data_IF_954232413784
#
_entry.id   IF_954232413784
#
_cell.length_a   1.000
_cell.length_b   1.000
_cell.length_c   1.000
_cell.angle_alpha   90.00
_cell.angle_beta   90.00
_cell.angle_gamma   90.00
#
_symmetry.space_group_name_H-M   'P 1'
#
loop_
_entity.id
_entity.type
_entity.pdbx_description
1 polymer ?
#
# COMPACT_ATOMS: atom_id res chain seq x y z
N UNK A 1 -12.71 17.17 -11.52
CA UNK A 1 -11.24 17.55 -12.03
C UNK A 1 -11.85 18.41 -13.16
N UNK A 2 -11.86 19.41 -13.17
CA UNK A 2 -12.14 20.61 -14.49
C UNK A 2 -10.65 20.06 -15.18
N UNK A 3 -11.02 18.88 -16.31
CA UNK A 3 -9.31 18.69 -17.11
C UNK A 3 -9.13 19.85 -17.87
N UNK A 4 -9.78 21.13 -18.57
CA UNK A 4 -8.99 22.03 -19.46
C UNK A 4 -8.86 23.14 -18.29
N UNK A 5 -9.71 23.49 -17.29
CA UNK A 5 -9.19 24.77 -16.10
C UNK A 5 -7.61 23.87 -15.64
N UNK A 6 -7.35 22.48 -15.42
CA UNK A 6 -6.31 22.15 -14.94
C UNK A 6 -4.95 21.87 -15.86
N UNK A 7 -5.08 21.92 -17.15
CA UNK A 7 -4.20 22.17 -18.54
C UNK A 7 -3.84 23.46 -18.47
N UNK A 8 -4.79 24.33 -18.46
CA UNK A 8 -4.74 26.00 -18.59
C UNK A 8 -3.38 26.37 -17.39
N UNK A 9 -3.86 25.97 -16.41
CA UNK A 9 -3.22 26.10 -14.65
C UNK A 9 -1.92 25.63 -15.40
N UNK A 10 -1.02 24.56 -15.74
CA UNK A 10 -0.13 24.19 -16.32
C UNK A 10 1.09 24.74 -17.51
N UNK A 11 0.19 25.32 -18.15
CA UNK A 11 0.34 25.86 -19.35
C UNK A 11 0.78 27.57 -18.59
N UNK A 12 -0.08 27.91 -17.82
CA UNK A 12 0.39 29.37 -17.19
C UNK A 12 1.33 28.93 -16.41
N UNK A 13 1.58 28.11 -16.04
CA UNK A 13 2.92 27.87 -14.69
C UNK A 13 4.55 27.65 -15.47
N UNK A 14 3.99 26.97 -16.57
CA UNK A 14 4.90 27.10 -18.11
C UNK A 14 5.44 28.64 -18.78
N UNK A 15 4.60 29.37 -19.07
CA UNK A 15 4.52 30.54 -19.08
C UNK A 15 5.28 31.61 -18.10
N UNK A 16 5.04 31.67 -17.02
CA UNK A 16 5.34 32.14 -15.93
C UNK A 16 7.08 32.19 -15.56
N UNK A 17 7.57 30.40 -16.04
CA UNK A 17 8.66 30.27 -16.01
C UNK A 17 9.68 31.02 -17.25
N UNK A 18 8.64 30.78 -18.30
CA UNK A 18 9.19 31.58 -19.66
C UNK A 18 9.42 32.99 -19.42
N UNK A 19 8.51 33.94 -18.70
CA UNK A 19 8.71 35.42 -18.69
C UNK A 19 9.74 35.85 -17.39
N UNK A 20 10.62 34.91 -16.69
CA UNK A 20 11.64 34.53 -15.92
C UNK A 20 12.82 34.58 -16.46
N UNK A 21 12.51 33.58 -17.81
CA UNK A 21 14.11 33.97 -19.25
C UNK A 21 14.10 32.27 -18.82
N UNK A 22 13.60 31.55 -18.09
CA UNK A 22 14.02 30.19 -18.04
C UNK A 22 13.19 29.04 -18.95
N UNK A 23 13.36 28.41 -19.77
CA UNK A 23 12.81 27.15 -20.66
C UNK A 23 12.04 26.49 -19.56
N UNK A 24 10.96 25.99 -20.23
CA UNK A 24 10.26 25.24 -19.42
C UNK A 24 8.71 24.73 -20.05
N UNK A 25 8.62 23.52 -20.14
CA UNK A 25 7.45 22.09 -20.97
C UNK A 25 6.74 21.44 -20.26
N UNK A 26 5.39 21.37 -20.50
CA UNK A 26 4.47 20.19 -20.30
C UNK A 26 5.67 18.91 -20.30
N UNK A 27 5.38 17.81 -19.62
CA UNK A 27 6.78 16.30 -19.96
C UNK A 27 5.70 15.38 -19.71
N UNK A 28 6.40 14.25 -20.17
CA UNK A 28 5.90 13.08 -20.31
C UNK A 28 4.29 12.06 -20.08
N UNK A 29 3.65 12.00 -19.38
CA UNK A 29 2.37 11.32 -19.77
C UNK A 29 1.14 12.29 -20.07
N UNK A 30 1.31 13.41 -19.30
CA UNK A 30 -0.17 14.64 -20.21
C UNK A 30 0.58 14.88 -21.26
N UNK A 31 1.45 14.79 -21.80
CA UNK A 31 2.03 15.39 -23.27
C UNK A 31 1.09 14.07 -24.33
N UNK A 32 1.43 12.84 -23.92
CA UNK A 32 0.51 11.47 -24.69
C UNK A 32 -0.66 11.87 -24.69
N UNK A 33 -1.14 11.63 -22.85
CA UNK A 33 -2.09 11.37 -22.73
C UNK A 33 -3.24 12.64 -23.75
N UNK A 34 -2.78 14.00 -23.65
CA UNK A 34 -3.26 15.20 -24.75
C UNK A 34 -3.65 15.04 -25.34
N UNK A 35 -2.26 14.48 -26.60
CA UNK A 35 -2.27 13.85 -27.99
C UNK A 35 -3.19 13.00 -28.47
N UNK A 36 -3.42 11.41 -27.48
CA UNK A 36 -4.60 11.02 -27.45
C UNK A 36 -5.68 11.21 -27.05
N UNK A 37 -6.18 12.45 -26.41
CA UNK A 37 -7.77 12.63 -26.21
C UNK A 37 -8.25 12.23 -24.84
N UNK A 38 -6.84 11.73 -24.21
CA UNK A 38 -7.34 11.14 -22.56
C UNK A 38 -6.98 11.93 -21.49
N UNK A 39 -8.23 11.20 -20.65
CA UNK A 39 -7.89 12.33 -19.34
C UNK A 39 -6.42 11.87 -18.79
N UNK A 40 -6.19 12.79 -18.15
CA UNK A 40 -4.72 12.67 -16.77
C UNK A 40 -5.47 13.24 -15.91
N UNK A 41 -3.94 12.69 -14.87
CA UNK A 41 -4.73 12.80 -13.49
C UNK A 41 -3.26 13.66 -13.10
N UNK A 42 -2.60 14.13 -13.96
CA UNK A 42 -0.71 14.82 -13.70
C UNK A 42 -0.46 15.33 -14.31
N UNK A 43 -0.07 16.50 -13.97
CA UNK A 43 0.90 17.48 -14.72
C UNK A 43 2.15 17.78 -14.24
N UNK A 44 3.37 17.25 -15.02
CA UNK A 44 4.39 17.17 -14.63
C UNK A 44 5.13 18.04 -15.88
N UNK A 45 5.93 19.35 -15.31
CA UNK A 45 6.32 20.59 -15.63
C UNK A 45 7.96 20.17 -15.96
N UNK A 46 8.65 20.40 -16.86
CA UNK A 46 10.42 20.20 -16.81
C UNK A 46 10.76 21.87 -17.05
N UNK A 47 11.84 22.13 -16.40
CA UNK A 47 12.66 23.31 -16.79
C UNK A 47 14.31 23.54 -16.66
N UNK A 48 15.04 24.30 -17.00
CA UNK A 48 16.43 24.88 -16.55
C UNK A 48 16.58 25.43 -15.93
N UNK A 49 15.54 25.75 -15.04
CA UNK A 49 15.27 26.56 -13.74
C UNK A 49 15.77 25.71 -12.61
N UNK A 50 16.76 25.84 -11.63
CA UNK A 50 17.12 24.75 -10.42
C UNK A 50 16.16 24.86 -9.11
N UNK A 51 16.24 24.34 -8.14
CA UNK A 51 15.06 24.33 -7.34
C UNK A 51 15.20 25.87 -6.53
N UNK A 52 16.22 25.94 -6.46
CA UNK A 52 16.34 27.76 -5.46
C UNK A 52 16.11 28.60 -6.47
N UNK A 53 15.73 28.65 -7.94
CA UNK A 53 14.34 29.79 -8.90
C UNK A 53 13.85 29.45 -9.27
N UNK A 54 13.51 28.25 -9.12
CA UNK A 54 12.00 27.87 -8.92
C UNK A 54 11.18 28.06 -7.48
N UNK A 55 12.03 28.36 -6.58
CA UNK A 55 11.62 28.75 -5.14
C UNK A 55 11.09 30.07 -5.54
N UNK A 56 12.26 31.31 -6.33
CA UNK A 56 12.37 32.61 -6.17
C UNK A 56 11.31 32.63 -7.52
N UNK A 57 10.81 32.06 -8.03
CA UNK A 57 9.61 32.01 -9.26
C UNK A 57 8.31 32.02 -8.39
N UNK A 58 8.11 30.87 -7.22
CA UNK A 58 7.15 30.09 -6.55
C UNK A 58 7.74 30.22 -5.27
N UNK A 59 7.16 31.13 -4.57
CA UNK A 59 7.72 31.46 -3.15
C UNK A 59 6.97 30.31 -2.32
N UNK A 60 6.05 29.85 -2.78
CA UNK A 60 4.93 29.04 -2.10
C UNK A 60 5.25 27.63 -2.27
N UNK A 61 6.19 27.41 -3.35
CA UNK A 61 6.70 25.70 -3.50
C UNK A 61 7.20 25.08 -2.45
N UNK A 62 6.38 23.77 -2.34
CA UNK A 62 6.89 22.73 -1.66
C UNK A 62 8.19 22.44 -1.63
N UNK A 63 9.11 22.35 -1.10
CA UNK A 63 10.36 21.51 -0.79
C UNK A 63 10.88 20.45 -0.68
N UNK A 64 9.60 19.95 -0.19
CA UNK A 64 9.43 18.37 0.24
C UNK A 64 10.37 17.01 -0.91
N UNK A 65 10.42 17.37 -1.87
CA UNK A 65 11.65 16.50 -3.43
C UNK A 65 12.22 17.80 -3.86
N UNK A 66 12.72 18.57 -2.90
CA UNK A 66 13.47 19.25 -3.62
C UNK A 66 15.35 19.14 -3.80
N UNK A 67 15.49 17.81 -2.61
CA UNK A 67 16.82 16.84 -3.63
C UNK A 67 16.75 15.89 -4.61
N UNK A 68 15.81 15.99 -5.16
CA UNK A 68 15.50 14.88 -6.42
C UNK A 68 15.68 16.38 -7.16
N UNK A 69 16.03 17.23 -7.45
CA UNK A 69 15.37 18.35 -8.41
C UNK A 69 14.24 18.83 -8.44
N UNK A 70 13.08 18.70 -7.69
CA UNK A 70 11.07 18.27 -7.73
C UNK A 70 11.22 19.34 -7.19
N UNK A 71 10.44 20.36 -6.88
CA UNK A 71 9.29 21.20 -6.40
C UNK A 71 8.06 21.08 -6.47
N UNK A 72 6.94 20.90 -5.45
CA UNK A 72 5.37 20.95 -5.65
C UNK A 72 5.02 22.17 -5.75
N UNK A 73 4.03 22.60 -6.41
CA UNK A 73 3.32 24.17 -6.47
C UNK A 73 2.03 23.87 -7.18
N UNK A 74 1.64 24.41 -6.11
CA UNK A 74 -0.18 24.49 -6.08
C UNK A 74 -0.82 25.65 -6.34
N UNK A 75 -1.60 25.77 -7.40
CA UNK A 75 -2.39 26.69 -7.79
C UNK A 75 -3.87 26.30 -8.03
N UNK A 76 -4.69 27.08 -7.16
CA UNK A 76 -6.37 27.37 -7.48
C UNK A 76 -6.90 25.46 -6.90
N UNK A 77 -6.02 25.21 -6.42
CA UNK A 77 -6.31 23.80 -5.61
C UNK A 77 -5.81 22.55 -6.74
N UNK A 78 -4.99 22.43 -7.86
CA UNK A 78 -4.46 21.92 -8.35
C UNK A 78 -3.14 21.76 -7.94
N UNK A 79 -2.64 20.71 -7.93
CA UNK A 79 -0.90 20.14 -7.62
C UNK A 79 -0.39 19.92 -9.17
N UNK A 80 0.88 20.71 -9.30
CA UNK A 80 2.03 20.55 -10.15
C UNK A 80 3.42 19.95 -9.63
N UNK A 81 4.20 19.45 -10.62
CA UNK A 81 5.56 19.14 -10.14
C UNK A 81 6.33 19.72 -11.08
N UNK A 82 7.35 20.43 -10.73
CA UNK A 82 8.14 21.08 -11.64
C UNK A 82 9.71 20.59 -11.30
N UNK A 83 10.01 20.12 -12.49
CA UNK A 83 11.80 19.51 -12.36
C UNK A 83 12.77 20.17 -12.78
N UNK A 84 13.83 20.06 -12.55
CA UNK A 84 15.01 20.72 -13.25
C UNK A 84 15.66 20.15 -13.72
N UNK A 85 15.40 20.52 -15.48
CA UNK A 85 16.58 19.40 -16.41
C UNK A 85 17.37 18.83 -15.86
N UNK A 86 17.34 17.40 -16.16
CA UNK A 86 18.78 16.53 -15.32
C UNK A 86 19.45 15.50 -16.15
N UNK A 87 20.90 15.46 -16.52
CA UNK A 87 21.38 14.18 -16.96
C UNK A 87 21.59 13.48 -15.76
N UNK A 88 21.59 12.17 -16.04
CA UNK A 88 21.84 11.06 -14.66
C UNK A 88 22.85 9.93 -14.95
N UNK A 89 23.67 10.07 -14.22
CA UNK A 89 24.99 8.86 -14.28
C UNK A 89 24.68 7.81 -13.12
N UNK A 90 24.66 6.52 -13.86
CA UNK A 90 24.01 5.45 -13.13
C UNK A 90 25.60 4.53 -12.96
N UNK A 91 25.57 4.81 -11.59
CA UNK A 91 27.16 3.53 -11.54
C UNK A 91 26.42 2.16 -11.32
N UNK A 92 27.05 1.24 -10.31
CA UNK A 92 26.74 -0.17 -10.23
C UNK A 92 25.70 -0.18 -9.44
N UNK A 93 24.77 1.13 -9.01
CA UNK A 93 23.88 1.05 -8.32
C UNK A 93 22.03 1.81 -8.63
N UNK A 94 21.20 1.60 -8.08
CA UNK A 94 19.88 2.20 -8.38
C UNK A 94 19.49 3.39 -8.26
N UNK A 95 20.10 4.47 -7.72
CA UNK A 95 20.33 5.36 -7.82
C UNK A 95 21.04 6.30 -8.46
N UNK A 96 20.82 7.11 -8.82
CA UNK A 96 21.53 8.22 -9.59
C UNK A 96 23.00 8.14 -8.62
N UNK A 97 23.82 8.29 -8.83
CA UNK A 97 25.41 8.91 -7.63
C UNK A 97 25.17 9.92 -7.48
N UNK A 98 24.85 10.87 -8.59
CA UNK A 98 24.48 12.26 -8.66
C UNK A 98 23.30 12.96 -9.49
N UNK A 99 22.60 13.39 -8.78
CA UNK A 99 21.71 14.54 -10.40
C UNK A 99 22.59 15.44 -10.98
N UNK A 100 22.59 15.16 -11.31
CA UNK A 100 23.34 16.58 -12.54
C UNK A 100 22.22 17.23 -13.01
N UNK A 101 21.86 18.78 -13.06
CA UNK A 101 21.13 19.36 -13.71
C UNK A 101 21.80 19.85 -15.39
N UNK A 102 20.77 19.96 -16.03
CA UNK A 102 21.11 20.42 -17.46
C UNK A 102 20.68 21.47 -18.13
N UNK A 103 21.14 22.79 -18.95
CA UNK A 103 20.46 23.54 -19.39
C UNK A 103 19.48 23.12 -20.73
N UNK A 104 19.92 21.75 -21.11
CA UNK A 104 19.38 21.23 -22.18
C UNK A 104 18.06 20.38 -22.33
N UNK A 105 16.51 20.85 -22.20
CA UNK A 105 15.80 19.63 -22.36
C UNK A 105 16.20 17.91 -22.69
N UNK A 106 16.35 18.38 -24.00
CA UNK A 106 17.28 17.00 -24.83
C UNK A 106 17.37 15.87 -23.76
N UNK A 107 18.90 16.23 -22.69
CA UNK A 107 19.14 15.79 -21.87
C UNK A 107 18.16 15.07 -20.95
N UNK A 108 17.04 15.77 -20.56
CA UNK A 108 16.34 15.28 -19.59
C UNK A 108 15.35 14.00 -20.23
N UNK A 109 14.90 14.35 -21.84
CA UNK A 109 14.06 13.22 -22.57
C UNK A 109 14.94 12.30 -22.83
N UNK A 110 15.64 12.41 -22.71
CA UNK A 110 16.94 10.92 -23.17
C UNK A 110 17.39 10.10 -22.26
N UNK A 111 16.86 10.43 -21.18
CA UNK A 111 16.71 9.51 -19.05
C UNK A 111 15.32 8.86 -19.25
N UNK A 112 14.61 9.36 -19.78
CA UNK A 112 13.32 9.06 -19.75
C UNK A 112 12.66 7.13 -20.09
N UNK A 113 11.61 6.69 -19.55
CA UNK A 113 11.67 5.56 -20.07
C UNK A 113 11.00 4.73 -21.41
N UNK A 114 10.28 5.75 -22.08
CA UNK A 114 9.52 5.05 -23.12
C UNK A 114 9.45 6.39 -24.25
N UNK A 115 9.77 6.31 -25.53
CA UNK A 115 9.30 7.19 -26.76
C UNK A 115 7.72 8.20 -26.51
N UNK A 116 6.71 7.27 -26.07
CA UNK A 116 5.98 7.83 -26.06
C UNK A 116 6.24 8.76 -24.67
N UNK A 117 6.59 8.64 -23.70
CA UNK A 117 6.56 9.66 -22.66
C UNK A 117 8.09 10.56 -22.77
N UNK A 118 8.24 10.30 -23.84
CA UNK A 118 9.60 11.55 -23.86
C UNK A 118 9.39 12.40 -24.98
N UNK A 119 8.30 12.84 -25.15
CA UNK A 119 7.73 14.07 -25.32
C UNK A 119 7.71 15.58 -24.09
N UNK A 120 7.98 16.33 -24.95
CA UNK A 120 7.58 17.82 -24.44
C UNK A 120 6.41 18.94 -25.37
N UNK A 121 6.76 19.70 -24.75
CA UNK A 121 4.49 20.58 -24.85
C UNK A 121 5.44 21.96 -24.39
N UNK A 122 5.23 22.84 -25.23
CA UNK A 122 5.71 23.88 -25.18
C UNK A 122 4.06 24.93 -24.67
N UNK A 123 4.33 26.18 -23.72
CA UNK A 123 3.03 27.08 -23.78
C UNK A 123 2.70 27.57 -24.69
N UNK A 124 3.41 27.07 -26.25
CA UNK A 124 2.03 27.48 -27.42
C UNK A 124 1.61 26.06 -27.67
N UNK A 125 1.42 24.95 -27.56
CA UNK A 125 1.20 23.68 -27.69
C UNK A 125 2.23 23.30 -28.41
N UNK A 126 3.49 23.82 -29.14
CA UNK A 126 4.65 22.92 -29.55
C UNK A 126 5.01 21.72 -29.51
N UNK A 127 4.83 20.72 -30.06
CA UNK A 127 5.58 19.69 -29.48
C UNK A 127 6.49 19.11 -29.79
N UNK A 128 7.93 19.04 -28.84
CA UNK A 128 9.26 18.85 -28.98
C UNK A 128 9.37 17.36 -28.73
N UNK A 129 9.98 16.50 -29.95
CA UNK A 129 10.39 14.66 -29.80
C UNK A 129 11.70 15.00 -30.62
N UNK A 130 12.61 14.35 -29.76
CA UNK A 130 13.85 13.91 -29.76
C UNK A 130 14.11 12.34 -29.85
N UNK A 131 12.64 11.71 -29.86
CA UNK A 131 13.01 10.25 -29.62
C UNK A 131 11.98 9.32 -30.34
N UNK A 132 11.01 9.90 -31.35
CA UNK A 132 10.11 9.36 -32.04
C UNK A 132 9.02 9.01 -31.03
N UNK A 133 8.79 9.81 -30.36
CA UNK A 133 7.27 9.71 -29.68
C UNK A 133 6.08 9.41 -30.15
N UNK A 134 6.16 10.42 -30.91
CA UNK A 134 4.29 10.91 -31.98
C UNK A 134 4.69 9.42 -32.96
N UNK A 135 5.62 9.29 -33.64
CA UNK A 135 5.46 8.07 -34.14
C UNK A 135 5.15 6.48 -33.71
N UNK A 136 5.70 6.35 -32.93
CA UNK A 136 5.39 5.38 -31.97
C UNK A 136 3.79 5.06 -31.25
N UNK A 137 3.79 6.34 -30.27
CA UNK A 137 2.58 6.87 -30.25
C UNK A 137 1.09 6.83 -31.49
N UNK A 138 1.35 7.06 -32.73
CA UNK A 138 0.63 6.75 -33.91
C UNK A 138 0.25 5.07 -34.09
N UNK A 139 1.60 4.44 -33.93
CA UNK A 139 1.31 2.98 -34.29
C UNK A 139 1.22 2.40 -32.86
N UNK A 140 0.87 2.89 -32.02
CA UNK A 140 0.73 2.19 -30.70
C UNK A 140 1.56 1.28 -30.05
N UNK A 141 2.67 1.85 -30.06
CA UNK A 141 4.10 1.42 -29.82
C UNK A 141 4.58 1.30 -28.00
N UNK A 142 5.20 1.07 -27.37
CA UNK A 142 6.07 0.70 -26.10
C UNK A 142 7.37 0.86 -26.77
N UNK A 143 8.32 1.61 -26.74
CA UNK A 143 9.58 1.54 -27.38
C UNK A 143 10.60 2.46 -26.01
N UNK A 144 11.63 1.59 -25.37
CA UNK A 144 12.34 2.51 -24.74
C UNK A 144 13.13 3.67 -25.22
N UNK A 145 13.56 4.42 -24.67
CA UNK A 145 14.63 5.35 -24.97
C UNK A 145 15.77 5.04 -24.74
N UNK A 146 16.62 4.68 -25.73
CA UNK A 146 18.15 4.43 -25.80
C UNK A 146 18.32 2.73 -26.06
N UNK A 147 19.28 1.72 -25.17
CA UNK A 147 19.34 0.73 -25.47
C UNK A 147 18.37 0.12 -23.95
N UNK A 148 17.86 -0.74 -24.45
CA UNK A 148 16.43 -1.36 -23.62
C UNK A 148 16.67 -2.06 -22.28
N UNK A 149 17.85 -2.86 -22.71
CA UNK A 149 19.05 -4.22 -21.57
C UNK A 149 19.36 -2.35 -20.54
N UNK A 150 20.09 -1.54 -20.49
CA UNK A 150 20.63 -0.84 -19.93
C UNK A 150 19.69 -0.14 -19.15
N UNK A 151 18.59 0.38 -19.62
CA UNK A 151 17.58 0.88 -19.43
C UNK A 151 16.73 0.50 -18.32
N UNK A 152 16.45 -1.27 -18.26
CA UNK A 152 15.94 -2.43 -17.97
C UNK A 152 16.81 -2.57 -16.22
N UNK A 153 18.03 -2.48 -16.49
CA UNK A 153 19.35 -2.72 -15.82
C UNK A 153 19.32 -1.27 -14.24
N UNK A 154 18.88 -0.35 -15.22
CA UNK A 154 19.22 1.37 -14.42
C UNK A 154 17.89 1.14 -13.21
N UNK A 155 16.74 0.76 -14.10
CA UNK A 155 15.62 0.88 -13.37
C UNK A 155 14.63 -0.50 -13.64
N UNK A 156 14.80 -1.36 -13.02
CA UNK A 156 13.98 -2.35 -13.29
C UNK A 156 12.19 -2.14 -12.91
N UNK A 157 11.98 -1.27 -12.21
CA UNK A 157 10.83 -0.92 -12.57
C UNK A 157 9.77 -0.14 -13.87
N UNK A 158 10.73 0.08 -14.67
CA UNK A 158 10.19 0.27 -16.01
C UNK A 158 9.89 -1.01 -16.82
N UNK A 159 9.94 -1.91 -16.61
CA UNK A 159 9.88 -3.59 -17.42
C UNK A 159 8.27 -3.32 -16.70
N UNK A 160 8.05 -3.31 -15.54
CA UNK A 160 6.52 -3.16 -15.08
C UNK A 160 5.78 -1.82 -15.69
N UNK A 161 6.57 -0.56 -15.16
CA UNK A 161 5.78 0.62 -16.33
C UNK A 161 5.39 -0.07 -18.22
N UNK A 162 6.03 -0.49 -18.69
CA UNK A 162 6.03 -1.15 -19.87
C UNK A 162 4.90 -2.00 -20.02
N UNK A 163 4.38 -2.63 -18.98
CA UNK A 163 3.03 -3.40 -18.61
C UNK A 163 2.12 -2.44 -18.66
N UNK A 164 2.56 -1.60 -17.38
CA UNK A 164 1.30 -0.71 -17.11
C UNK A 164 0.67 -0.01 -18.34
N UNK A 165 1.42 0.53 -19.30
CA UNK A 165 0.98 1.26 -20.16
C UNK A 165 0.44 0.57 -21.54
N UNK A 166 0.91 -0.69 -21.20
CA UNK A 166 0.50 -1.88 -22.63
C UNK A 166 -1.28 -2.46 -21.76
N UNK A 167 -1.38 -2.49 -20.59
CA UNK A 167 -2.63 -2.74 -19.69
C UNK A 167 -3.43 -1.26 -19.98
N UNK A 168 -3.15 -0.20 -19.66
CA UNK A 168 -3.95 0.78 -20.14
C UNK A 168 -4.02 1.19 -21.64
N UNK A 169 -3.45 1.57 -22.52
CA UNK A 169 -3.25 1.68 -23.91
C UNK A 169 -3.76 0.37 -24.89
N UNK A 170 -3.84 -0.46 -24.69
CA UNK A 170 -3.11 -2.01 -25.32
C UNK A 170 -2.29 -2.19 -26.53
N UNK A 171 -1.55 -1.37 -25.97
CA UNK A 171 0.16 -0.94 -27.17
C UNK A 171 0.72 -2.06 -26.79
N UNK A 172 1.90 -2.21 -28.02
CA UNK A 172 2.44 -3.34 -28.30
C UNK A 172 3.99 -3.18 -28.22
N UNK A 173 4.73 -3.94 -27.27
CA UNK A 173 6.16 -3.76 -27.08
C UNK A 173 6.49 -4.06 -28.32
N UNK A 174 7.64 -2.89 -28.33
CA UNK A 174 8.89 -3.16 -29.44
C UNK A 174 9.59 -4.58 -29.31
N UNK A 175 10.03 -5.13 -30.73
CA UNK A 175 10.77 -6.08 -30.62
C UNK A 175 12.10 -6.27 -29.54
N UNK A 176 12.79 -5.20 -29.66
CA UNK A 176 14.07 -5.18 -29.06
C UNK A 176 13.62 -4.99 -27.36
N UNK A 177 12.48 -3.96 -27.38
CA UNK A 177 12.12 -3.70 -25.67
C UNK A 177 11.47 -5.06 -25.37
N UNK A 178 10.78 -6.09 -26.14
CA UNK A 178 10.28 -7.22 -25.07
C UNK A 178 11.20 -8.24 -25.32
N UNK A 179 12.37 -8.55 -26.13
CA UNK A 179 13.87 -9.34 -26.44
C UNK A 179 14.71 -9.09 -24.70
N UNK A 180 14.49 -7.40 -24.71
CA UNK A 180 15.63 -7.04 -23.22
C UNK A 180 14.75 -7.01 -21.97
N UNK A 181 13.41 -7.35 -22.08
CA UNK A 181 12.70 -7.60 -21.19
C UNK A 181 12.72 -9.19 -20.22
N UNK A 182 12.88 -10.11 -20.99
CA UNK A 182 13.60 -11.50 -21.18
C UNK A 182 14.26 -11.73 -20.45
N UNK A 183 15.60 -10.81 -21.18
CA UNK A 183 16.81 -11.25 -20.73
C UNK A 183 17.68 -10.29 -18.98
N UNK A 184 16.26 -8.96 -19.16
CA UNK A 184 16.52 -8.64 -17.69
C UNK A 184 15.36 -8.55 -16.45
N UNK A 185 14.44 -10.07 -16.58
CA UNK A 185 13.38 -10.33 -16.01
C UNK A 185 13.88 -10.44 -14.28
N UNK A 186 15.16 -11.30 -14.43
CA UNK A 186 15.66 -11.09 -13.01
C UNK A 186 15.61 -9.92 -12.14
N UNK A 187 16.32 -8.73 -12.54
CA UNK A 187 15.84 -7.29 -11.82
C UNK A 187 14.53 -7.13 -11.36
N UNK A 188 13.78 -8.20 -11.57
CA UNK A 188 11.87 -7.47 -11.46
C UNK A 188 11.90 -7.91 -9.36
N UNK A 189 12.85 -9.20 -9.09
CA UNK A 189 13.19 -9.05 -7.48
C UNK A 189 13.38 -7.93 -6.64
N UNK A 190 13.79 -7.24 -7.81
CA UNK A 190 15.03 -5.96 -6.83
C UNK A 190 14.17 -4.56 -7.12
N UNK A 191 13.06 -4.05 -7.52
CA UNK A 191 11.84 -3.51 -7.22
C UNK A 191 11.33 -3.27 -5.97
N UNK A 192 11.12 -2.26 -5.63
CA UNK A 192 10.80 -2.44 -3.88
C UNK A 192 9.47 -2.67 -3.78
N UNK A 193 8.57 -3.26 -2.93
CA UNK A 193 7.42 -4.05 -3.15
C UNK A 193 6.15 -3.09 -2.65
N UNK A 194 6.37 -1.62 -2.24
CA UNK A 194 5.56 -0.19 -2.37
C UNK A 194 5.19 0.00 -4.21
N UNK A 195 6.94 -0.16 -4.94
CA UNK A 195 6.57 0.11 -6.40
C UNK A 195 6.09 -0.79 -7.43
N UNK A 196 6.67 -2.32 -7.14
CA UNK A 196 5.65 -3.25 -7.41
C UNK A 196 4.22 -3.35 -7.72
N UNK A 197 3.65 -3.01 -6.16
CA UNK A 197 2.38 -2.95 -6.10
C UNK A 197 1.56 -1.66 -6.49
N UNK A 198 2.33 -0.41 -6.65
CA UNK A 198 1.35 0.27 -7.59
C UNK A 198 1.44 0.04 -8.93
N UNK A 199 2.46 -0.53 -9.53
CA UNK A 199 2.40 -0.80 -11.23
C UNK A 199 1.38 -1.66 -11.32
N UNK A 200 1.59 -3.11 -10.64
CA UNK A 200 0.52 -4.38 -10.36
C UNK A 200 -1.25 -3.55 -10.56
N UNK A 201 -1.43 -2.87 -9.08
CA UNK A 201 -2.34 -2.16 -9.35
C UNK A 201 -2.98 -1.56 -10.21
N UNK A 202 -2.32 -0.65 -11.36
CA UNK A 202 -2.60 -0.05 -12.56
C UNK A 202 -2.91 -1.07 -13.38
N UNK A 203 -2.32 -1.99 -13.66
CA UNK A 203 -2.44 -3.06 -14.11
C UNK A 203 -4.06 -4.23 -14.06
N UNK A 204 -4.09 -4.31 -13.32
CA UNK A 204 -5.49 -4.53 -12.22
C UNK A 204 -6.53 -4.13 -12.64
N UNK A 205 -6.64 -2.84 -12.49
CA UNK A 205 -7.56 -1.74 -12.68
C UNK A 205 -7.60 -1.83 -14.16
N UNK A 206 -6.93 -1.57 -14.96
CA UNK A 206 -6.87 -0.84 -16.60
C UNK A 206 -7.57 -2.25 -17.42
N UNK A 207 -7.89 -1.95 -18.52
CA UNK A 207 -9.20 -2.26 -19.10
C UNK A 207 -8.67 -3.28 -19.75
N UNK A 208 -7.24 -3.19 -20.49
CA UNK A 208 -6.51 -4.19 -20.95
C UNK A 208 -5.77 -4.66 -19.92
N UNK A 209 -6.23 -5.05 -18.90
CA UNK A 209 -5.61 -5.56 -17.79
C UNK A 209 -5.31 -7.49 -18.01
N UNK A 210 -6.56 -8.00 -17.98
CA UNK A 210 -6.41 -9.44 -18.46
C UNK A 210 -5.69 -9.72 -20.02
N UNK A 211 -5.44 -8.81 -20.34
CA UNK A 211 -4.45 -9.11 -21.88
C UNK A 211 -2.97 -9.15 -21.93
N UNK A 212 -2.58 -7.81 -21.11
CA UNK A 212 -1.34 -7.81 -20.36
C UNK A 212 -0.73 -8.88 -18.89
N UNK A 213 -1.72 -9.30 -18.32
CA UNK A 213 -0.98 -10.47 -17.47
C UNK A 213 -0.82 -11.64 -18.22
N UNK A 214 -1.78 -12.26 -18.68
CA UNK A 214 -1.90 -13.16 -20.53
C UNK A 214 -0.29 -12.93 -20.63
N UNK A 215 0.42 -11.87 -21.18
CA UNK A 215 1.29 -11.44 -21.72
C UNK A 215 2.54 -11.75 -21.02
N UNK A 216 2.41 -11.41 -19.52
CA UNK A 216 3.51 -11.01 -18.49
C UNK A 216 3.82 -12.70 -18.56
N UNK A 217 2.74 -13.66 -18.09
CA UNK A 217 2.75 -15.21 -18.08
C UNK A 217 3.75 -16.04 -19.17
N UNK A 218 2.93 -15.38 -20.17
CA UNK A 218 3.46 -16.10 -21.59
C UNK A 218 5.02 -15.63 -21.65
N UNK A 219 5.55 -14.49 -21.30
CA UNK A 219 7.03 -14.24 -20.97
C UNK A 219 7.77 -14.63 -19.88
N UNK A 220 7.26 -15.10 -18.85
CA UNK A 220 7.60 -16.14 -17.46
C UNK A 220 8.40 -15.42 -16.73
N UNK A 221 7.41 -14.42 -16.82
CA UNK A 221 8.11 -12.98 -15.19
C UNK A 221 7.40 -13.26 -14.01
N UNK A 222 6.26 -14.24 -13.81
CA UNK A 222 5.13 -14.23 -12.70
C UNK A 222 6.33 -14.47 -11.26
N UNK A 223 6.99 -15.76 -11.87
CA UNK A 223 7.93 -15.87 -10.43
C UNK A 223 8.97 -14.58 -10.33
N UNK A 224 9.37 -13.45 -10.85
CA UNK A 224 10.56 -12.32 -10.10
C UNK A 224 8.90 -11.73 -9.61
N UNK A 225 7.99 -11.64 -9.58
CA UNK A 225 6.57 -10.55 -8.77
C UNK A 225 6.22 -10.90 -7.30
N UNK A 226 7.19 -11.54 -6.67
CA UNK A 226 6.30 -11.96 -5.11
C UNK A 226 5.48 -10.75 -4.60
N UNK A 227 4.68 -10.67 -3.53
CA UNK A 227 4.00 -12.20 -3.66
C UNK A 227 2.76 -11.99 -4.35
N UNK A 228 2.90 -11.15 -5.92
CA UNK A 228 1.68 -11.40 -6.57
C UNK A 228 1.48 -12.68 -7.39
N UNK A 229 2.74 -12.86 -7.94
CA UNK A 229 3.03 -13.86 -9.06
C UNK A 229 2.37 -15.04 -9.31
N UNK A 230 2.29 -15.78 -7.99
CA UNK A 230 1.51 -17.23 -7.87
C UNK A 230 0.12 -17.00 -8.24
N UNK A 231 -0.77 -15.87 -7.40
CA UNK A 231 -2.11 -16.13 -7.82
C UNK A 231 -2.48 -15.66 -9.30
N UNK A 232 -1.29 -14.66 -9.84
CA UNK A 232 -1.76 -14.22 -11.58
C UNK A 232 -2.20 -15.20 -12.37
N UNK A 233 -2.22 -16.26 -12.00
CA UNK A 233 -2.76 -17.51 -13.33
C UNK A 233 -3.41 -17.44 -12.91
N UNK A 234 -4.61 -17.93 -11.91
CA UNK A 234 -5.79 -18.32 -11.20
C UNK A 234 -6.80 -17.28 -11.20
N UNK A 235 -6.52 -15.84 -11.73
CA UNK A 235 -7.31 -14.60 -11.65
C UNK A 235 -7.21 -14.37 -13.18
N UNK A 236 -6.36 -15.06 -14.20
CA UNK A 236 -7.26 -14.29 -15.03
C UNK A 236 -8.07 -15.04 -16.47
N UNK A 237 -8.22 -16.04 -15.52
CA UNK A 237 -9.98 -16.64 -16.05
C UNK A 237 -11.46 -15.43 -15.73
N UNK A 238 -11.21 -15.08 -14.52
CA UNK A 238 -12.42 -14.22 -14.37
C UNK A 238 -11.91 -13.22 -13.90
N UNK A 239 -10.77 -12.61 -15.09
CA UNK A 239 -10.34 -10.92 -14.56
C UNK A 239 -11.73 -9.86 -14.30
N UNK A 240 -12.30 -10.43 -15.52
CA UNK A 240 -13.22 -8.95 -15.73
C UNK A 240 -14.70 -8.99 -14.49
N UNK A 241 -14.46 -9.98 -13.48
CA UNK A 241 -15.53 -10.15 -12.55
C UNK A 241 -14.79 -10.00 -11.39
N UNK A 242 -13.52 -9.83 -11.45
CA UNK A 242 -12.77 -9.58 -9.82
C UNK A 242 -12.50 -7.95 -9.64
N UNK A 243 -12.76 -7.91 -8.43
CA UNK A 243 -12.29 -6.15 -8.03
C UNK A 243 -10.86 -6.28 -7.87
N UNK A 244 -10.17 -5.34 -7.93
CA UNK A 244 -9.26 -4.84 -7.33
C UNK A 244 -8.31 -5.42 -5.81
N UNK A 245 -8.96 -5.77 -5.13
CA UNK A 245 -8.67 -5.88 -3.64
C UNK A 245 -8.96 -7.70 -4.17
N UNK A 246 -9.73 -8.58 -4.83
CA UNK A 246 -10.00 -9.66 -5.09
C UNK A 246 -8.46 -10.38 -5.76
N UNK A 247 -8.52 -9.96 -7.00
CA UNK A 247 -7.41 -10.55 -7.35
C UNK A 247 -6.11 -10.05 -7.02
N UNK A 248 -6.23 -9.05 -5.74
CA UNK A 248 -5.19 -8.89 -4.80
C UNK A 248 -4.73 -10.41 -3.74
N UNK A 249 -6.14 -10.22 -2.96
CA UNK A 249 -6.56 -11.29 -2.26
C UNK A 249 -6.67 -12.81 -2.52
N UNK A 250 -6.66 -13.22 -3.94
CA UNK A 250 -6.11 -14.49 -4.71
C UNK A 250 -4.25 -14.71 -4.93
N UNK A 251 -3.59 -13.49 -4.82
CA UNK A 251 -2.31 -13.25 -4.84
C UNK A 251 -1.84 -14.08 -3.97
N UNK A 252 -2.49 -13.14 -2.59
CA UNK A 252 -1.73 -12.87 -1.41
C UNK A 252 -1.97 -14.55 -0.45
N UNK A 253 -3.22 -14.91 -0.82
CA UNK A 253 -3.71 -16.42 -0.42
C UNK A 253 -2.84 -17.25 -1.37
N UNK A 254 -2.62 -17.13 -2.33
CA UNK A 254 -2.17 -18.11 -3.00
C UNK A 254 -0.07 -18.26 -2.84
N UNK A 255 0.35 -17.39 -2.36
CA UNK A 255 1.79 -17.03 -2.05
C UNK A 255 1.59 -17.54 -0.25
N UNK A 256 0.40 -17.50 0.41
CA UNK A 256 0.62 -17.50 1.78
C UNK A 256 1.14 -16.64 2.64
N UNK A 257 1.67 -14.76 2.16
CA UNK A 257 2.08 -13.91 2.30
C UNK A 257 1.64 -12.55 1.66
N UNK A 258 1.95 -11.64 2.54
CA UNK A 258 1.68 -10.07 2.40
C UNK A 258 2.93 -9.29 2.17
N UNK A 259 2.34 -8.04 1.05
CA UNK A 259 3.94 -7.69 1.23
C UNK A 259 4.15 -6.90 2.40
N UNK A 260 4.84 -6.29 2.91
CA UNK A 260 5.38 -5.81 4.15
C UNK A 260 5.03 -4.27 3.90
N UNK A 261 5.52 -3.73 2.17
CA UNK A 261 4.73 -2.15 1.79
C UNK A 261 4.31 -2.10 0.52
N UNK A 262 3.19 -1.75 0.60
CA UNK A 262 2.20 -1.48 -0.54
C UNK A 262 1.84 -0.15 -0.90
N UNK A 263 0.74 0.23 -2.15
CA UNK A 263 0.18 1.15 -2.60
C UNK A 263 -1.06 0.61 -2.17
N UNK A 264 -1.54 -0.07 -1.53
CA UNK A 264 -2.63 -0.04 -1.14
C UNK A 264 -3.01 1.21 0.19
N UNK A 265 -4.33 2.12 0.06
CA UNK A 265 -4.63 2.26 1.60
C UNK A 265 -5.08 1.12 3.26
N UNK A 266 -4.52 1.62 4.27
CA UNK A 266 -4.57 0.97 5.12
C UNK A 266 -5.48 0.01 5.57
N UNK A 267 -6.98 0.96 4.92
CA UNK A 267 -8.25 0.36 5.12
C UNK A 267 -8.66 -0.89 3.50
N UNK A 268 -7.73 -0.69 2.40
CA UNK A 268 -7.90 -1.32 1.29
C UNK A 268 -7.45 -2.94 2.39
N UNK A 269 -5.89 -2.91 2.55
CA UNK A 269 -4.90 -4.16 2.97
C UNK A 269 -5.72 -4.29 4.49
N UNK A 270 -6.35 -3.78 5.33
CA UNK A 270 -7.17 -4.11 6.00
C UNK A 270 -8.33 -5.58 5.46
N UNK A 271 -8.77 -4.82 4.31
CA UNK A 271 -10.32 -5.60 3.64
C UNK A 271 -9.88 -6.77 2.87
N UNK A 272 -8.25 -6.64 1.95
CA UNK A 272 -8.01 -8.01 1.43
C UNK A 272 -7.67 -9.34 3.21
N UNK A 273 -6.88 -8.00 3.69
CA UNK A 273 -6.65 -9.42 4.65
C UNK A 273 -7.66 -9.85 5.37
N UNK A 274 -9.06 -9.35 5.72
CA UNK A 274 -9.89 -9.97 6.07
C UNK A 274 -10.72 -10.93 4.79
N UNK A 275 -10.27 -10.70 3.67
CA UNK A 275 -10.81 -12.00 2.74
C UNK A 275 -10.24 -12.72 2.53
N UNK A 276 -8.80 -12.99 2.84
CA UNK A 276 -8.01 -14.28 2.94
C UNK A 276 -8.71 -14.97 3.96
N UNK A 277 -8.56 -14.35 5.12
CA UNK A 277 -8.66 -14.92 6.19
C UNK A 277 -10.31 -15.51 6.30
N UNK A 278 -10.88 -15.21 5.93
CA UNK A 278 -12.04 -15.39 5.52
C UNK A 278 -12.64 -16.66 4.71
N UNK A 279 -11.65 -16.67 3.56
CA UNK A 279 -11.24 -17.72 2.93
C UNK A 279 -10.78 -18.81 2.90
N UNK A 280 -9.84 -18.40 4.56
CA UNK A 280 -9.57 -20.00 5.08
C UNK A 280 -9.93 -20.55 5.61
N UNK A 281 -11.14 -19.48 6.46
CA UNK A 281 -12.36 -19.99 7.48
C UNK A 281 -13.29 -20.68 6.68
N UNK A 282 -13.73 -20.51 5.33
CA UNK A 282 -14.86 -20.72 4.42
C UNK A 282 -13.97 -22.42 3.48
N UNK A 283 -12.86 -22.33 3.86
CA UNK A 283 -12.33 -23.39 3.59
C UNK A 283 -12.07 -24.93 4.44
N UNK A 284 -12.54 -24.47 5.56
CA UNK A 284 -12.03 -25.52 6.80
C UNK A 284 -13.84 -25.79 7.49
N UNK A 285 -14.41 -24.90 7.13
CA UNK A 285 -16.08 -24.37 7.72
C UNK A 285 -17.19 -24.21 6.98
N UNK A 286 -18.45 -24.03 7.31
CA UNK A 286 -19.74 -23.52 6.87
C UNK A 286 -19.66 -21.87 6.82
N UNK A 287 -20.52 -21.35 6.37
CA UNK A 287 -20.44 -19.53 7.04
C UNK A 287 -21.60 -20.10 7.88
N UNK A 288 -21.02 -19.32 9.06
CA UNK A 288 -21.89 -19.07 10.09
C UNK A 288 -22.90 -17.94 10.25
N UNK A 289 -23.74 -17.65 11.49
CA UNK A 289 -24.33 -16.74 11.29
C UNK A 289 -23.62 -15.38 11.51
N UNK A 290 -22.69 -15.30 12.79
CA UNK A 290 -21.79 -13.85 12.78
C UNK A 290 -20.68 -13.95 11.82
N UNK A 291 -20.56 -14.55 10.86
CA UNK A 291 -19.57 -14.38 9.83
C UNK A 291 -20.55 -13.77 9.07
N UNK A 292 -22.27 -13.50 8.93
CA UNK A 292 -22.67 -12.88 7.78
C UNK A 292 -23.17 -11.61 8.49
N UNK A 293 -22.62 -11.84 10.08
CA UNK A 293 -23.16 -10.58 10.95
C UNK A 293 -22.23 -9.72 10.85
N UNK A 294 -20.93 -9.80 10.81
CA UNK A 294 -20.03 -8.82 10.99
C UNK A 294 -19.12 -8.52 9.89
N UNK A 295 -19.13 -9.85 8.76
CA UNK A 295 -18.60 -9.02 7.36
C UNK A 295 -19.67 -8.96 6.26
N UNK A 296 -20.71 -9.28 6.61
CA UNK A 296 -21.92 -9.54 5.47
C UNK A 296 -21.59 -10.27 4.46
N UNK A 297 -23.05 -10.34 3.44
CA UNK A 297 -22.64 -11.83 2.73
C UNK A 297 -21.97 -11.95 1.43
N UNK A 298 -21.79 -9.79 0.97
CA UNK A 298 -21.06 -9.96 -0.20
C UNK A 298 -19.41 -10.22 -0.24
N UNK A 299 -18.80 -10.00 1.03
CA UNK A 299 -17.40 -10.22 1.40
C UNK A 299 -17.42 -11.79 1.37
N UNK A 300 -18.22 -12.66 2.34
CA UNK A 300 -18.64 -13.67 1.92
C UNK A 300 -18.42 -14.45 1.14
N UNK A 301 -19.63 -14.15 0.17
CA UNK A 301 -19.02 -14.61 -1.08
C UNK A 301 -17.58 -14.05 -2.14
N UNK A 302 -17.12 -13.17 -2.21
CA UNK A 302 -16.15 -12.78 -2.21
C UNK A 302 -14.99 -13.79 -2.11
N UNK A 303 -15.00 -14.08 -0.68
CA UNK A 303 -13.72 -15.53 0.25
C UNK A 303 -14.07 -16.33 -0.90
N UNK A 304 -15.69 -17.08 -1.08
CA UNK A 304 -15.71 -18.30 -1.80
C UNK A 304 -15.58 -18.20 -3.04
N UNK A 305 -15.63 -17.24 -3.63
CA UNK A 305 -14.86 -17.10 -5.04
C UNK A 305 -13.57 -17.34 -5.01
N UNK A 306 -12.99 -16.56 -3.77
CA UNK A 306 -11.33 -17.29 -3.94
C UNK A 306 -10.98 -18.46 -3.96
N UNK A 307 -11.72 -19.57 -2.63
CA UNK A 307 -11.24 -20.89 -3.07
C UNK A 307 -12.05 -21.27 -4.28
N UNK A 308 -12.87 -21.25 -4.77
CA UNK A 308 -13.27 -21.78 -5.82
C UNK A 308 -12.15 -21.77 -7.26
N UNK A 309 -11.57 -20.48 -7.00
CA UNK A 309 -10.42 -19.97 -8.23
C UNK A 309 -9.36 -21.04 -7.95
N UNK A 310 -8.83 -20.65 -6.51
CA UNK A 310 -7.85 -21.65 -6.07
C UNK A 310 -7.44 -22.62 -6.11
N UNK A 311 -8.55 -23.63 -5.26
CA UNK A 311 -8.83 -25.14 -4.71
C UNK A 311 -9.65 -25.42 -6.07
N UNK A 312 -8.65 -27.49 -6.16
CA UNK A 312 -9.59 -27.83 -7.55
C UNK A 312 -10.43 -28.70 -6.91
N UNK A 313 -10.89 -29.07 -5.70
CA UNK A 313 -11.45 -30.03 -4.70
C UNK A 313 -12.54 -29.28 -4.13
N UNK A 314 -12.55 -27.95 -4.32
CA UNK A 314 -13.66 -27.21 -3.64
C UNK A 314 -15.35 -26.69 -4.18
N UNK A 315 -16.19 -27.04 -3.62
CA UNK A 315 -17.33 -26.76 -4.14
C UNK A 315 -17.51 -25.69 -3.74
N UNK A 316 -18.12 -24.45 -4.02
CA UNK A 316 -18.48 -22.83 -3.71
C UNK A 316 -19.88 -23.03 -2.58
N UNK A 317 -19.80 -22.65 -2.02
CA UNK A 317 -20.67 -22.25 -0.57
C UNK A 317 -21.64 -21.16 -0.93
N UNK A 318 -21.94 -20.40 -1.86
CA UNK A 318 -22.70 -19.73 -2.18
C UNK A 318 -24.28 -19.85 -1.61
N UNK A 319 -24.62 -20.82 -2.21
CA UNK A 319 -26.03 -21.40 -2.02
C UNK A 319 -26.36 -21.31 -0.33
N UNK A 320 -25.04 -21.95 0.53
CA UNK A 320 -25.02 -22.44 1.75
C UNK A 320 -24.90 -20.82 2.45
N UNK A 321 -24.08 -20.21 2.20
CA UNK A 321 -23.88 -18.57 2.63
C UNK A 321 -25.70 -17.99 2.33
N UNK A 322 -26.22 -18.00 1.23
CA UNK A 322 -27.42 -17.73 1.31
C UNK A 322 -28.57 -18.06 2.09
N UNK A 323 -28.33 -19.54 2.45
CA UNK A 323 -29.15 -20.01 3.50
C UNK A 323 -28.87 -19.64 5.14
N UNK A 324 -27.93 -19.41 5.29
CA UNK A 324 -27.54 -18.77 6.44
C UNK A 324 -27.65 -17.18 6.81
N UNK A 325 -27.87 -16.41 5.99
CA UNK A 325 -28.14 -15.06 5.55
C UNK A 325 -29.78 -14.94 5.90
N UNK A 326 -30.56 -15.91 5.43
CA UNK A 326 -31.78 -15.88 5.82
C UNK A 326 -32.20 -16.09 7.08
N UNK A 327 -31.09 -17.24 7.80
CA UNK A 327 -31.28 -17.39 9.03
C UNK A 327 -30.70 -16.82 10.61
N UNK A 328 -29.93 -15.93 9.58
CA UNK A 328 -29.17 -14.97 10.63
C UNK A 328 -30.07 -13.79 11.34
N UNK A 329 -30.07 -13.86 12.67
CA UNK A 329 -30.76 -12.40 13.32
C UNK A 329 -30.31 -11.95 13.42
N UNK A 330 -30.44 -10.10 13.16
CA UNK A 330 -29.85 -8.74 12.78
C UNK A 330 -30.22 -8.23 14.17
N UNK A 331 -29.23 -8.04 15.39
CA UNK A 331 -29.79 -7.49 16.39
C UNK A 331 -28.75 -6.63 16.81
N UNK A 332 -28.80 -5.04 17.67
CA UNK A 332 -27.93 -4.45 17.98
C UNK A 332 -28.47 -4.46 19.61
N UNK A 333 -27.10 -4.31 20.54
CA UNK A 333 -27.08 -4.30 22.23
C UNK A 333 -28.16 -3.32 22.66
N UNK A 334 -28.51 -2.25 21.76
CA UNK A 334 -29.86 -1.71 22.05
C UNK A 334 -31.19 -2.27 22.19
N UNK A 335 -31.18 -3.37 21.28
CA UNK A 335 -32.23 -4.15 21.00
C UNK A 335 -32.44 -5.42 21.72
N UNK A 336 -31.52 -5.61 22.33
CA UNK A 336 -31.44 -6.96 23.42
C UNK A 336 -32.73 -6.46 24.72
N UNK A 337 -33.24 -7.72 24.71
CA UNK A 337 -34.49 -7.83 25.60
C UNK A 337 -33.51 -7.77 27.48
N UNK A 338 -32.46 -8.50 27.26
CA UNK A 338 -31.56 -8.04 28.63
C UNK A 338 -30.26 -6.90 27.99
N UNK A 339 -29.98 -6.56 28.87
CA UNK A 339 -28.83 -5.06 29.06
C UNK A 339 -27.73 -5.65 30.30
N UNK A 340 -26.79 -4.77 30.15
CA UNK A 340 -25.48 -5.25 30.88
C UNK A 340 -26.33 -4.88 32.69
N UNK A 341 -26.77 -3.29 32.66
CA UNK A 341 -27.74 -3.02 33.80
C UNK A 341 -28.61 -4.30 34.80
N UNK A 342 -29.04 -5.12 34.07
CA UNK A 342 -30.22 -6.05 35.15
C UNK A 342 -29.03 -6.90 35.24
N UNK A 343 -28.11 -7.40 34.38
CA UNK A 343 -26.69 -8.62 34.86
C UNK A 343 -26.25 -7.78 36.18
N UNK A 344 -25.61 -6.49 36.49
CA UNK A 344 -25.27 -5.80 37.45
C UNK A 344 -25.82 -6.02 38.81
N UNK A 345 -27.88 -5.70 38.93
CA UNK A 345 -27.94 -5.58 39.35
C UNK A 345 -28.55 -7.14 40.19
N UNK A 346 -28.46 -7.79 39.06
CA UNK A 346 -28.76 -9.51 39.40
C UNK A 346 -27.76 -9.76 40.47
N UNK A 347 -26.60 -9.05 39.96
CA UNK A 347 -24.96 -9.71 40.83
C UNK A 347 -25.22 -9.01 41.77
N UNK A 348 -25.73 -8.32 42.48
CA UNK A 348 -25.26 -7.17 43.46
C UNK A 348 -24.67 -5.90 43.02
N UNK A 349 -24.66 -5.64 42.25
CA UNK A 349 -23.66 -4.57 41.87
C UNK A 349 -22.25 -4.75 41.26
N UNK A 350 -22.19 -6.41 41.47
CA UNK A 350 -21.10 -6.15 40.64
C UNK A 350 -20.40 -5.63 39.26
N UNK A 351 -19.31 -5.08 39.02
CA UNK A 351 -18.79 -4.39 37.52
C UNK A 351 -17.44 -5.49 37.40
N UNK A 352 -17.25 -5.18 35.62
CA UNK A 352 -15.87 -5.63 35.82
C UNK A 352 -16.15 -6.33 33.97
N UNK A 353 -15.02 -6.28 33.34
CA UNK A 353 -14.76 -6.75 32.17
C UNK A 353 -16.05 -7.83 31.30
N UNK A 354 -16.44 -8.62 32.34
CA UNK A 354 -16.77 -10.32 32.17
C UNK A 354 -18.36 -9.63 32.27
N UNK A 355 -19.27 -8.47 32.66
CA UNK A 355 -19.74 -8.26 31.76
C UNK A 355 -20.11 -8.01 30.44
N UNK A 356 -19.44 -7.18 30.04
CA UNK A 356 -19.44 -7.20 28.72
C UNK A 356 -19.45 -8.09 27.66
N UNK A 357 -18.50 -9.02 28.30
CA UNK A 357 -18.28 -9.96 27.39
C UNK A 357 -19.65 -10.92 27.88
N UNK A 358 -20.15 -11.33 29.39
CA UNK A 358 -21.40 -12.16 29.05
C UNK A 358 -22.43 -11.68 28.02
N UNK A 359 -22.46 -10.34 28.16
CA UNK A 359 -23.51 -9.10 27.21
C UNK A 359 -23.32 -9.43 25.18
N UNK A 360 -21.98 -9.79 25.16
CA UNK A 360 -21.38 -9.68 23.92
C UNK A 360 -21.65 -11.01 23.50
N UNK A 361 -21.71 -12.15 24.82
CA UNK A 361 -21.80 -13.98 24.38
C UNK A 361 -23.17 -14.00 24.18
N UNK A 362 -23.86 -13.39 24.70
CA UNK A 362 -25.55 -13.44 24.54
C UNK A 362 -25.77 -13.42 23.64
N UNK A 363 -25.44 -11.99 22.73
CA UNK A 363 -25.68 -11.21 21.56
C UNK A 363 -25.37 -12.53 20.52
N UNK A 364 -24.11 -12.92 20.38
CA UNK A 364 -23.70 -13.80 19.15
C UNK A 364 -24.64 -14.80 19.41
N UNK A 365 -25.37 -15.66 20.24
CA UNK A 365 -25.83 -16.65 20.56
C UNK A 365 -27.25 -16.64 19.71
N UNK A 366 -28.09 -15.59 20.34
CA UNK A 366 -29.45 -14.64 19.49
C UNK A 366 -28.99 -14.79 18.30
N UNK A 367 -28.14 -14.10 17.71
CA UNK A 367 -27.34 -13.62 16.51
C UNK A 367 -27.16 -15.03 15.53
N UNK A 368 -27.25 -16.08 15.94
CA UNK A 368 -26.65 -17.84 15.85
C UNK A 368 -27.79 -18.59 16.49
N UNK A 369 -29.05 -18.15 16.25
CA UNK A 369 -30.13 -18.58 16.92
C UNK A 369 -30.40 -19.66 17.46
N UNK A 370 -29.41 -19.91 18.64
CA UNK A 370 -28.87 -20.64 19.90
C UNK A 370 -29.92 -20.19 21.01
N UNK A 371 -30.12 -18.68 21.22
CA UNK A 371 -31.13 -18.50 22.35
C UNK A 371 -32.57 -17.44 21.76
N UNK A 372 -33.50 -17.40 21.62
CA UNK A 372 -34.55 -16.12 21.62
C UNK A 372 -33.77 -15.01 22.51
N UNK A 373 -34.39 -13.88 21.98
CA UNK A 373 -34.41 -12.52 22.47
C UNK A 373 -35.28 -12.13 23.65
N UNK A 374 -35.27 -12.96 24.33
CA UNK A 374 -36.14 -13.03 25.23
C UNK A 374 -35.63 -12.92 26.64
N UNK A 375 -36.28 -11.69 27.31
CA UNK A 375 -35.44 -11.42 28.71
C UNK A 375 -35.43 -12.51 30.23
N UNK A 376 -36.23 -13.57 29.96
CA UNK A 376 -35.84 -14.63 31.03
C UNK A 376 -35.14 -15.49 30.72
N UNK A 377 -34.81 -15.87 29.33
CA UNK A 377 -34.25 -16.88 28.67
C UNK A 377 -32.66 -16.36 28.84
N UNK A 378 -32.60 -15.09 28.38
CA UNK A 378 -31.27 -14.85 28.14
C UNK A 378 -30.82 -14.00 29.84
N UNK A 379 -31.49 -13.83 30.75
CA UNK A 379 -31.33 -13.80 32.15
C UNK A 379 -30.84 -14.71 32.88
N UNK A 380 -31.42 -15.91 32.40
CA UNK A 380 -31.09 -17.27 33.01
C UNK A 380 -29.57 -17.93 32.66
N UNK A 381 -29.15 -17.43 30.80
CA UNK A 381 -28.05 -17.71 30.46
C UNK A 381 -27.00 -16.78 31.13
N UNK A 382 -27.11 -15.70 31.25
CA UNK A 382 -26.45 -14.62 31.68
C UNK A 382 -25.98 -15.31 33.53
N UNK A 383 -26.40 -15.57 33.97
CA UNK A 383 -26.63 -16.08 35.33
C UNK A 383 -25.98 -17.41 35.12
N UNK A 384 -25.86 -18.39 34.30
CA UNK A 384 -25.13 -19.34 34.10
C UNK A 384 -24.03 -19.14 33.82
N UNK A 385 -23.33 -18.22 32.91
CA UNK A 385 -22.26 -17.88 32.53
C UNK A 385 -21.50 -17.10 33.93
N UNK A 386 -22.13 -16.40 34.44
CA UNK A 386 -21.52 -15.56 35.65
C UNK A 386 -20.67 -16.38 36.48
N UNK A 387 -21.66 -17.25 37.02
CA UNK A 387 -21.28 -18.74 37.91
C UNK A 387 -20.49 -19.35 37.59
N UNK A 388 -20.44 -19.69 36.17
CA UNK A 388 -18.69 -20.26 35.16
C UNK A 388 -17.65 -19.70 35.61
N UNK A 389 -18.02 -18.26 35.57
CA UNK A 389 -16.49 -17.05 35.58
C UNK A 389 -16.19 -16.79 36.80
N UNK A 390 -17.20 -17.04 38.08
CA UNK A 390 -16.70 -16.82 39.41
C UNK A 390 -16.10 -18.40 39.60
N UNK A 391 -16.70 -19.22 39.08
CA UNK A 391 -16.23 -20.80 39.65
C UNK A 391 -14.51 -21.37 38.76
N UNK A 392 -14.01 -20.35 37.73
CA UNK A 392 -12.89 -20.84 37.19
C UNK A 392 -11.89 -20.28 38.62
N UNK A 393 -10.68 -20.31 38.66
CA UNK A 393 -9.54 -20.35 39.65
C UNK A 393 -9.33 -19.30 39.67
N UNK A 394 -9.03 -18.02 40.71
CA UNK A 394 -8.22 -17.13 40.49
C UNK A 394 -7.00 -17.15 40.36
N UNK A 395 -6.60 -17.23 39.33
CA UNK A 395 -4.90 -17.39 39.12
C UNK A 395 -4.31 -15.96 40.01
N UNK A 396 -4.80 -15.47 40.84
CA UNK A 396 -3.54 -15.02 41.97
C UNK A 396 -3.42 -15.65 43.34
N UNK A 397 -1.59 -16.17 42.89
CA UNK A 397 -0.76 -16.34 43.55
C UNK A 397 -0.91 -14.26 44.26
N UNK A 398 -2.05 -14.26 45.17
CA UNK A 398 -1.10 -13.09 45.92
C UNK A 398 0.35 -12.93 46.64
N UNK A 399 1.04 -12.34 45.36
CA UNK A 399 2.43 -11.57 46.09
C UNK A 399 2.10 -10.80 46.54
N UNK A 400 2.67 -11.20 48.52
CA UNK A 400 2.47 -9.76 49.25
C UNK A 400 2.80 -8.69 48.09
N UNK A 401 2.61 -7.24 48.71
CA UNK A 401 3.02 -6.68 48.62
C UNK A 401 2.52 -5.42 49.83
N UNK A 402 3.84 -5.32 50.56
CA UNK A 402 4.05 -4.33 51.64
C UNK A 402 3.84 -2.88 50.94
N UNK A 403 2.65 -2.00 51.34
CA UNK A 403 2.33 -0.83 50.70
C UNK A 403 3.61 0.43 50.68
N UNK A 404 4.37 -0.03 49.57
CA UNK A 404 5.32 1.17 49.44
C UNK A 404 4.48 2.69 48.71
N UNK A 405 4.50 3.39 49.37
CA UNK A 405 3.35 4.78 49.24
C UNK A 405 3.20 5.08 47.71
N UNK A 406 1.75 5.56 47.57
CA UNK A 406 1.55 6.93 46.39
C UNK A 406 2.18 6.87 45.66
N UNK A 407 3.10 6.43 45.01
CA UNK A 407 3.69 7.39 43.43
C UNK A 407 2.71 7.33 42.80
N UNK A 408 1.90 8.87 42.27
CA UNK A 408 1.12 8.96 41.24
C UNK A 408 1.33 8.31 39.90
N UNK A 409 1.31 7.42 39.26
CA UNK A 409 1.34 6.69 37.96
C UNK A 409 1.19 7.83 36.67
N UNK A 410 2.20 8.20 36.48
CA UNK A 410 2.66 8.97 35.12
C UNK A 410 1.83 8.84 34.16
N UNK A 411 0.61 9.49 33.89
CA UNK A 411 0.07 9.28 32.64
C UNK A 411 1.03 9.32 31.34
N UNK A 412 0.66 8.00 30.76
CA UNK A 412 0.96 7.82 28.96
C UNK A 412 1.53 9.17 28.40
N UNK A 413 2.28 9.28 28.38
CA UNK A 413 2.49 10.96 27.40
C UNK A 413 3.03 10.51 26.09
N UNK A 414 1.95 10.40 25.01
CA UNK A 414 1.88 9.86 23.62
C UNK A 414 2.94 10.81 23.09
N UNK A 415 2.79 12.06 23.51
CA UNK A 415 4.53 13.04 22.93
C UNK A 415 5.05 12.72 23.02
N UNK A 416 5.89 12.14 23.91
CA UNK A 416 6.75 12.04 24.37
C UNK A 416 8.01 10.60 24.61
N UNK A 417 6.67 9.53 23.96
CA UNK A 417 6.83 8.24 23.37
C UNK A 417 6.79 8.39 21.91
N UNK A 418 6.63 9.62 20.90
CA UNK A 418 6.13 9.36 19.47
C UNK A 418 8.26 10.17 19.06
N UNK A 419 8.14 10.80 20.58
CA UNK A 419 9.77 12.00 20.16
C UNK A 419 10.98 10.70 20.79
N UNK A 420 10.49 9.75 21.39
CA UNK A 420 11.87 8.95 21.83
C UNK A 420 11.41 7.76 20.62
N UNK A 421 10.47 7.26 19.93
CA UNK A 421 10.06 6.67 18.79
C UNK A 421 11.52 7.00 17.43
N UNK A 422 11.44 8.26 17.29
CA UNK A 422 12.10 8.91 16.53
C UNK A 422 13.64 9.04 16.86
N UNK A 423 13.68 9.36 17.19
CA UNK A 423 15.13 9.51 18.15
C UNK A 423 15.85 8.64 18.28
N UNK A 424 15.15 7.22 18.54
CA UNK A 424 15.73 6.13 18.30
C UNK A 424 16.00 5.43 17.47
N UNK A 425 15.15 5.94 16.62
CA UNK A 425 15.31 4.95 14.89
C UNK A 425 16.36 5.59 14.48
N UNK A 426 16.70 6.96 14.58
CA UNK A 426 17.59 7.59 13.93
C UNK A 426 18.67 6.95 14.59
N UNK A 427 19.11 7.17 15.40
CA UNK A 427 20.17 6.51 16.08
C UNK A 427 20.52 5.29 16.15
N UNK A 428 19.46 4.34 15.73
CA UNK A 428 19.35 3.14 15.87
C UNK A 428 20.38 2.65 14.16
N UNK A 429 19.67 3.20 13.12
CA UNK A 429 20.08 3.35 11.80
C UNK A 429 21.70 3.63 11.98
N UNK A 430 21.71 4.69 12.48
CA UNK A 430 23.32 5.65 12.58
C UNK A 430 24.33 4.35 12.84
N UNK A 431 23.65 3.67 14.25
CA UNK A 431 24.89 2.79 14.94
C UNK A 431 24.76 1.58 13.77
N UNK A 432 23.80 0.64 13.49
CA UNK A 432 24.09 -0.53 12.12
C UNK A 432 24.79 0.19 11.23
N UNK A 433 24.62 1.14 11.06
CA UNK A 433 25.76 1.71 9.59
C UNK A 433 26.92 1.42 9.31
N UNK A 434 27.46 1.98 11.16
CA UNK A 434 29.02 1.87 11.70
C UNK A 434 29.66 0.32 11.55
N UNK A 435 28.73 -0.62 11.38
CA UNK A 435 28.95 -1.96 11.59
C UNK A 435 29.54 -2.55 10.37
N UNK A 436 31.06 -2.77 10.35
CA UNK A 436 31.36 -2.96 8.98
C UNK A 436 30.97 -4.43 8.55
N UNK A 437 30.76 -5.19 7.37
CA UNK A 437 30.04 -5.93 6.68
C UNK A 437 28.72 -6.31 7.51
N UNK A 438 28.35 -5.88 8.27
CA UNK A 438 27.12 -6.42 8.95
C UNK A 438 26.00 -7.21 8.02
N UNK A 439 26.12 -7.22 6.66
CA UNK A 439 25.08 -7.58 5.98
C UNK A 439 25.65 -9.08 5.17
N UNK A 440 26.95 -9.34 5.44
CA UNK A 440 27.77 -10.61 5.53
C UNK A 440 27.80 -11.36 6.15
N UNK A 441 26.93 -10.66 7.82
CA UNK A 441 27.34 -11.43 8.80
C UNK A 441 26.06 -12.83 8.81
N UNK A 442 25.71 -13.85 9.30
CA UNK A 442 25.15 -14.56 9.53
C UNK A 442 23.77 -14.12 10.04
N UNK A 443 22.61 -14.82 10.10
CA UNK A 443 20.98 -14.20 10.60
C UNK A 443 21.52 -14.58 11.77
N UNK A 444 21.90 -15.07 12.67
CA UNK A 444 22.25 -15.37 13.96
C UNK A 444 23.29 -14.33 14.71
N UNK A 445 24.41 -13.78 13.88
CA UNK A 445 25.20 -13.02 14.24
C UNK A 445 24.44 -11.63 14.13
N UNK A 446 23.38 -11.32 12.97
CA UNK A 446 22.83 -10.13 13.01
C UNK A 446 21.79 -9.83 14.10
N UNK A 447 20.73 -10.94 14.54
CA UNK A 447 20.10 -10.30 15.68
C UNK A 447 20.73 -10.23 16.81
N UNK A 448 21.80 -11.07 16.98
CA UNK A 448 22.75 -10.62 18.20
C UNK A 448 23.43 -9.16 18.42
N UNK A 449 23.60 -8.31 17.03
CA UNK A 449 24.23 -7.47 16.54
C UNK A 449 23.19 -6.30 17.08
N UNK A 450 21.91 -6.37 16.22
CA UNK A 450 20.34 -5.92 16.66
C UNK A 450 20.18 -5.67 17.84
N UNK A 451 20.24 -7.04 18.70
CA UNK A 451 20.07 -6.67 20.17
C UNK A 451 20.74 -5.75 20.60
N UNK A 452 22.34 -5.81 20.83
CA UNK A 452 23.64 -5.39 21.72
C UNK A 452 23.15 -3.69 20.90
N UNK A 453 22.89 -3.36 19.97
CA UNK A 453 23.11 -1.89 19.41
C UNK A 453 21.46 -1.41 19.46
N UNK A 454 20.36 -2.11 20.08
CA UNK A 454 19.15 -1.39 20.49
C UNK A 454 19.31 -1.03 22.76
N UNK A 455 19.89 -2.00 22.31
CA UNK A 455 20.41 -1.80 24.02
C UNK A 455 20.81 -0.75 24.55
N UNK A 456 22.12 -0.47 23.19
CA UNK A 456 22.66 0.23 23.59
C UNK A 456 22.77 1.84 23.18
N UNK A 457 21.76 1.41 22.07
CA UNK A 457 21.07 3.28 21.80
C UNK A 457 19.89 3.58 23.11
N UNK A 458 19.41 2.53 23.07
CA UNK A 458 18.28 2.72 24.68
C UNK A 458 19.20 3.69 25.77
N UNK A 459 19.76 2.61 26.24
CA UNK A 459 20.74 3.20 27.24
C UNK A 459 21.46 4.37 27.22
N UNK A 460 21.94 4.86 25.67
CA UNK A 460 22.47 6.25 25.64
C UNK A 460 21.18 7.17 25.87
N UNK A 461 20.05 6.95 25.23
CA UNK A 461 19.03 7.94 25.14
C UNK A 461 18.88 8.33 26.44
N UNK A 462 18.62 7.21 27.46
CA UNK A 462 18.12 7.35 28.93
C UNK A 462 19.48 8.20 29.67
N UNK A 463 21.06 8.12 29.30
CA UNK A 463 21.83 8.72 29.86
C UNK A 463 21.33 10.64 29.08
N UNK A 464 21.01 10.69 28.04
CA UNK A 464 20.77 12.29 27.52
C UNK A 464 19.37 12.64 28.45
N UNK A 465 18.74 11.81 28.32
CA UNK A 465 17.20 12.12 28.83
C UNK A 465 16.48 10.89 29.58
N UNK A 466 16.85 11.25 31.01
CA UNK A 466 16.19 10.38 32.15
C UNK A 466 14.95 9.93 32.02
N UNK A 467 14.15 10.99 31.22
CA UNK A 467 12.49 10.76 31.21
C UNK A 467 12.28 9.27 29.97
N UNK A 468 13.09 9.49 29.19
CA UNK A 468 12.96 7.76 28.01
C UNK A 468 13.40 6.45 29.17
N UNK A 469 13.36 6.44 30.40
CA UNK A 469 13.54 5.34 31.22
C UNK A 469 12.32 4.34 31.33
N UNK A 470 10.82 5.46 31.22
CA UNK A 470 10.07 4.25 31.35
C UNK A 470 9.29 4.02 29.74
N UNK A 471 10.16 3.78 28.59
CA UNK A 471 9.69 2.97 27.65
C UNK A 471 10.79 1.71 27.57
N UNK A 472 9.94 0.68 27.05
CA UNK A 472 10.49 -0.72 26.80
C UNK A 472 11.47 -0.85 25.94
N UNK A 473 12.82 -1.59 26.08
CA UNK A 473 12.54 -1.58 23.94
C UNK A 473 12.77 -3.64 23.70
N UNK A 474 11.63 -3.96 23.49
CA UNK A 474 10.96 -4.89 22.83
C UNK A 474 11.76 -5.22 21.30
#
# INVERSE_FOLDING_TARGET
MDQNAYFEKGLAIVRRLNECTYEAYLVGGIVRDHLMHMPFTDIDIATNATPEQILEVFPDASTEYMTMGTMSVRLDGFKFEIATFRSEVYTVSRKPTEIHYSQKLQDDIMRRDFTINGMAMSASQNIIDFCGGRKDLQKGIIRTIGKPKKSFREDPLRILRAFSLMARFNFKLAKATQKSIKQTKKYLIEISEYKASAELRKIFEAPYGKKTLKKIKKMGLLSNLKPYGEGISYLIKRFATLSTLEKMAICFKRSGSFPTIHALTHQEMKDVQSLVALSNELEMSDATPLMIYHFGVDKLRQADLINVLLLKRYKSKAKQIAKVQKQTVFITTSQMAFKAQHLIELTGGSTGPFVGEIIESLKEQIISGIIPNEFEVLKAEALRQYEIIKQKPKSKEKVKYTPVGTEKTAEFDTELYNQYKREFALRYEENIALIHDFDKKTKAEQEAIKKQVREAVHSLLVKQKPEYKKFEVN
#
